data_IF_921831078934
#
_entry.id   IF_921831078934
#
_cell.length_a   1.000
_cell.length_b   1.000
_cell.length_c   1.000
_cell.angle_alpha   90.00
_cell.angle_beta   90.00
_cell.angle_gamma   90.00
#
_symmetry.space_group_name_H-M   'P 1'
#
loop_
_entity.id
_entity.type
_entity.pdbx_description
1 polymer ?
#
# COMPACT_ATOMS: atom_id res chain seq x y z
N UNK A 1 36.14 -23.95 -22.79
CA UNK A 1 34.73 -24.21 -23.20
C UNK A 1 33.46 -24.47 -22.38
N UNK A 2 32.77 -23.30 -22.98
CA UNK A 2 31.36 -23.49 -22.77
C UNK A 2 30.74 -23.85 -23.41
N UNK A 3 28.76 -23.55 -23.37
CA UNK A 3 28.08 -24.08 -24.05
C UNK A 3 27.48 -25.53 -23.69
N UNK A 4 26.43 -25.41 -22.94
CA UNK A 4 25.48 -26.52 -22.06
C UNK A 4 24.82 -26.17 -21.32
N UNK A 5 23.77 -24.78 -21.26
CA UNK A 5 22.93 -25.12 -20.19
C UNK A 5 21.73 -24.35 -21.07
N UNK A 6 21.05 -24.38 -22.15
CA UNK A 6 20.63 -23.40 -22.67
C UNK A 6 19.09 -24.78 -23.38
N UNK A 7 18.11 -25.12 -22.29
CA UNK A 7 17.38 -26.35 -22.95
C UNK A 7 16.53 -26.75 -21.71
N UNK A 8 16.37 -25.83 -20.68
CA UNK A 8 14.62 -26.80 -19.89
C UNK A 8 13.82 -25.81 -19.14
N UNK A 9 13.74 -24.77 -20.03
CA UNK A 9 12.68 -23.69 -19.93
C UNK A 9 11.21 -23.54 -20.36
N UNK A 10 11.22 -24.30 -21.53
CA UNK A 10 10.13 -24.33 -22.91
C UNK A 10 8.79 -25.31 -22.65
N UNK A 11 8.70 -26.30 -21.96
CA UNK A 11 7.62 -27.09 -21.53
C UNK A 11 6.57 -27.22 -20.58
N UNK A 12 6.69 -25.99 -19.74
CA UNK A 12 5.47 -25.89 -19.02
C UNK A 12 4.45 -24.81 -18.91
N UNK A 13 4.14 -24.62 -20.08
CA UNK A 13 3.10 -23.83 -20.76
C UNK A 13 1.55 -23.81 -21.24
N UNK A 14 2.13 -24.85 -22.09
CA UNK A 14 0.60 -25.90 -22.33
C UNK A 14 -0.26 -26.52 -21.19
N UNK A 15 -0.48 -26.98 -20.35
CA UNK A 15 -1.85 -27.23 -19.26
C UNK A 15 -2.59 -26.33 -18.62
N UNK A 16 -3.83 -26.36 -19.24
CA UNK A 16 -4.92 -25.65 -18.12
C UNK A 16 -5.73 -24.55 -19.22
N UNK A 17 -6.51 -24.54 -19.77
CA UNK A 17 -7.77 -23.79 -20.08
C UNK A 17 -8.80 -24.83 -20.61
N UNK A 18 -9.36 -25.99 -19.42
CA UNK A 18 -10.35 -26.00 -19.81
C UNK A 18 -11.44 -26.26 -18.85
N UNK A 19 -12.37 -24.28 -18.61
CA UNK A 19 -13.15 -24.55 -17.98
C UNK A 19 -14.51 -24.67 -18.89
N UNK A 20 -15.10 -25.70 -18.77
CA UNK A 20 -16.46 -26.49 -19.06
C UNK A 20 -17.06 -25.61 -18.73
N UNK A 21 -17.93 -24.41 -19.28
CA UNK A 21 -19.15 -23.58 -18.76
C UNK A 21 -20.99 -24.64 -18.63
N UNK A 22 -20.48 -24.99 -17.68
CA UNK A 22 -21.97 -25.78 -18.23
C UNK A 22 -23.41 -24.39 -17.32
N UNK A 23 -23.86 -23.77 -18.22
CA UNK A 23 -24.70 -23.12 -18.10
C UNK A 23 -25.71 -24.05 -17.54
N UNK A 24 -26.15 -24.07 -16.23
CA UNK A 24 -27.73 -24.24 -16.34
C UNK A 24 -28.46 -22.90 -15.95
N UNK A 25 -29.16 -22.76 -17.17
CA UNK A 25 -30.55 -21.84 -17.02
C UNK A 25 -31.35 -21.85 -15.95
N UNK A 26 -31.62 -21.34 -14.99
CA UNK A 26 -32.46 -21.02 -13.81
C UNK A 26 -33.07 -20.34 -14.02
N UNK A 27 -33.81 -19.98 -15.35
CA UNK A 27 -35.05 -18.65 -15.20
C UNK A 27 -35.93 -18.31 -13.85
N UNK A 28 -35.09 -18.20 -12.64
CA UNK A 28 -36.23 -18.00 -11.44
C UNK A 28 -36.34 -16.21 -11.95
N UNK A 29 -37.50 -15.58 -12.47
CA UNK A 29 -37.94 -14.73 -12.48
C UNK A 29 -38.28 -14.06 -11.22
N UNK A 30 -37.44 -13.67 -10.68
CA UNK A 30 -37.59 -12.71 -9.28
C UNK A 30 -38.29 -11.55 -9.98
N UNK A 31 -39.33 -11.80 -9.82
CA UNK A 31 -40.40 -10.96 -10.31
C UNK A 31 -40.16 -9.22 -9.19
N UNK A 32 -39.45 -8.17 -10.04
CA UNK A 32 -38.95 -6.86 -9.45
C UNK A 32 -40.18 -6.78 -8.91
N UNK A 33 -40.48 -6.04 -7.52
CA UNK A 33 -41.55 -5.32 -7.17
C UNK A 33 -41.71 -3.79 -8.24
N UNK A 34 -42.41 -4.03 -8.83
CA UNK A 34 -42.85 -2.31 -9.76
C UNK A 34 -43.99 -1.56 -8.59
N UNK A 35 -42.43 -0.99 -7.94
CA UNK A 35 -43.65 0.20 -7.18
C UNK A 35 -44.04 1.37 -8.14
N UNK A 36 -45.00 1.59 -7.86
CA UNK A 36 -46.39 2.10 -8.40
C UNK A 36 -46.16 3.83 -7.79
N UNK A 37 -46.48 4.71 -8.06
CA UNK A 37 -46.75 6.09 -8.06
C UNK A 37 -47.81 5.60 -6.43
N UNK A 38 -49.08 5.05 -6.39
CA UNK A 38 -49.99 4.63 -5.71
C UNK A 38 -49.49 4.28 -4.13
N UNK A 39 -48.13 3.35 -4.35
CA UNK A 39 -47.73 2.84 -3.09
C UNK A 39 -46.89 4.25 -2.32
N UNK A 40 -46.26 5.04 -2.78
CA UNK A 40 -45.71 6.43 -2.07
C UNK A 40 -46.71 7.23 -1.89
N UNK A 41 -47.84 7.38 -2.18
CA UNK A 41 -48.80 8.34 -1.20
C UNK A 41 -49.62 7.75 -0.26
N UNK A 42 -49.45 6.19 -0.03
CA UNK A 42 -50.17 5.30 0.91
C UNK A 42 -48.43 5.97 2.45
N UNK A 43 -47.51 6.09 1.37
CA UNK A 43 -46.41 7.08 2.92
C UNK A 43 -46.47 8.27 2.82
N UNK A 44 -47.26 9.09 2.60
CA UNK A 44 -47.51 10.38 2.38
C UNK A 44 -48.58 10.81 3.32
N UNK A 45 -49.45 10.12 4.61
CA UNK A 45 -50.18 10.65 5.69
C UNK A 45 -49.40 11.57 6.18
N UNK A 46 -50.03 12.70 6.10
CA UNK A 46 -49.49 13.80 7.16
C UNK A 46 -49.74 13.76 8.13
N UNK A 47 -48.67 13.11 9.10
CA UNK A 47 -48.68 13.18 10.67
C UNK A 47 -48.97 13.90 11.62
N UNK A 48 -50.28 14.50 11.56
CA UNK A 48 -50.51 15.48 12.60
C UNK A 48 -49.77 15.14 13.45
N UNK A 49 -48.58 14.44 13.81
CA UNK A 49 -48.12 14.32 14.90
C UNK A 49 -46.98 15.54 15.00
N UNK A 50 -46.93 16.00 16.80
CA UNK A 50 -46.22 17.35 17.19
C UNK A 50 -44.32 17.13 16.55
N UNK A 51 -44.01 18.04 16.20
CA UNK A 51 -42.59 17.94 15.49
C UNK A 51 -41.70 17.33 16.57
N UNK A 52 -41.53 16.33 16.31
CA UNK A 52 -40.55 15.08 16.87
C UNK A 52 -39.22 16.25 17.17
N UNK A 53 -38.57 16.04 18.26
CA UNK A 53 -37.47 17.06 18.45
C UNK A 53 -36.71 16.62 17.53
N UNK A 54 -35.99 17.37 16.55
CA UNK A 54 -35.14 17.06 15.62
C UNK A 54 -33.80 16.76 16.28
N UNK A 55 -33.13 15.45 16.86
CA UNK A 55 -32.36 14.92 17.14
C UNK A 55 -30.95 15.37 16.46
N UNK A 56 -31.30 16.18 15.61
CA UNK A 56 -30.08 16.53 13.85
C UNK A 56 -28.82 17.27 14.81
N UNK A 57 -28.73 17.22 15.79
CA UNK A 57 -27.04 17.68 16.23
C UNK A 57 -26.34 16.37 16.63
N UNK A 58 -26.60 16.25 17.15
CA UNK A 58 -25.52 15.15 18.03
C UNK A 58 -25.37 14.05 16.74
N UNK A 59 -26.05 13.89 15.92
CA UNK A 59 -25.84 12.85 14.91
C UNK A 59 -24.89 13.39 13.57
N UNK A 60 -24.93 14.61 13.44
CA UNK A 60 -24.14 15.06 12.81
C UNK A 60 -22.37 15.50 13.18
N UNK A 61 -22.27 16.02 14.54
CA UNK A 61 -21.44 16.20 15.39
C UNK A 61 -20.32 14.92 15.33
N UNK A 62 -21.33 13.77 15.93
CA UNK A 62 -20.47 12.86 16.48
C UNK A 62 -20.10 12.07 14.25
N UNK A 63 -20.75 12.25 13.54
CA UNK A 63 -20.49 11.77 11.83
C UNK A 63 -18.69 12.88 11.71
N UNK A 64 -18.57 14.40 12.14
CA UNK A 64 -17.76 15.15 12.14
C UNK A 64 -16.81 14.39 12.67
N UNK A 65 -16.63 14.34 14.15
CA UNK A 65 -15.82 13.88 15.06
C UNK A 65 -15.37 12.37 14.37
N UNK A 66 -15.74 11.32 13.69
CA UNK A 66 -16.01 10.41 12.69
C UNK A 66 -15.09 10.66 12.08
N UNK A 67 -15.40 11.26 10.72
CA UNK A 67 -14.71 11.64 9.82
C UNK A 67 -13.07 12.19 10.03
N UNK A 68 -13.27 12.97 11.32
CA UNK A 68 -11.69 13.58 11.29
C UNK A 68 -10.72 12.62 12.18
N UNK A 69 -11.61 11.87 12.97
CA UNK A 69 -11.01 10.37 13.22
C UNK A 69 -9.80 9.65 12.54
N UNK A 70 -10.65 9.39 11.28
CA UNK A 70 -10.57 8.90 10.20
C UNK A 70 -9.17 9.00 9.48
N UNK A 71 -9.64 10.56 8.95
CA UNK A 71 -8.54 11.25 7.99
C UNK A 71 -6.96 11.17 9.10
N UNK A 72 -7.64 11.17 10.13
CA UNK A 72 -5.89 11.45 11.30
C UNK A 72 -5.57 9.97 11.05
N UNK A 73 -6.03 9.29 11.19
CA UNK A 73 -5.75 7.96 11.74
C UNK A 73 -4.57 7.68 10.14
N UNK A 74 -5.16 7.93 8.50
CA UNK A 74 -4.92 7.86 7.77
C UNK A 74 -3.71 8.73 7.26
N UNK A 75 -3.54 9.78 7.89
CA UNK A 75 -2.30 10.60 7.80
C UNK A 75 -0.71 9.72 8.80
N UNK A 76 -1.63 8.97 9.69
CA UNK A 76 -0.52 8.31 10.95
C UNK A 76 0.03 7.35 10.22
N UNK A 77 -0.89 6.84 9.31
CA UNK A 77 -0.40 5.23 8.47
C UNK A 77 0.67 5.78 6.93
N UNK A 78 0.14 6.79 6.35
CA UNK A 78 0.83 7.02 5.50
C UNK A 78 2.73 7.86 5.91
N UNK A 79 2.30 8.50 7.04
CA UNK A 79 3.94 9.01 7.31
C UNK A 79 4.30 7.78 8.51
N UNK A 80 3.70 6.91 9.10
CA UNK A 80 4.95 5.73 9.71
C UNK A 80 5.09 4.74 8.45
N UNK A 81 4.54 4.79 7.61
CA UNK A 81 5.15 3.69 6.80
C UNK A 81 5.90 4.50 5.70
N UNK A 82 6.18 5.72 5.38
CA UNK A 82 7.56 6.28 4.68
C UNK A 82 8.48 6.72 5.52
N UNK A 83 8.32 6.77 6.66
CA UNK A 83 9.34 7.21 8.08
C UNK A 83 10.17 5.74 8.32
N UNK A 84 9.43 4.73 7.92
CA UNK A 84 10.23 3.37 8.50
C UNK A 84 11.16 2.97 6.84
N UNK A 85 10.68 2.95 5.69
CA UNK A 85 11.42 3.61 4.27
C UNK A 85 12.68 4.32 4.32
N UNK A 86 12.47 5.36 4.47
CA UNK A 86 13.42 6.11 4.89
C UNK A 86 14.42 6.25 6.26
N UNK A 87 14.44 5.40 7.13
CA UNK A 87 15.18 5.14 8.09
C UNK A 87 15.59 3.92 7.79
N UNK A 88 15.02 3.29 6.82
CA UNK A 88 15.85 1.55 6.05
C UNK A 88 16.95 2.60 5.56
N UNK A 89 16.47 3.36 4.48
CA UNK A 89 17.63 4.24 3.59
C UNK A 89 18.82 5.02 4.06
N UNK A 90 18.42 5.71 5.34
CA UNK A 90 19.19 6.05 6.56
C UNK A 90 20.48 5.26 6.73
N UNK A 91 20.14 4.25 7.41
CA UNK A 91 20.97 2.82 7.85
C UNK A 91 21.87 1.96 6.81
N UNK A 92 21.42 2.33 5.72
CA UNK A 92 21.87 1.67 4.69
C UNK A 92 22.87 2.83 3.99
N UNK A 93 22.26 3.83 3.88
CA UNK A 93 23.66 4.76 3.87
C UNK A 93 24.43 4.77 5.04
N UNK A 94 24.22 4.90 5.79
CA UNK A 94 25.18 5.04 7.33
C UNK A 94 26.76 3.55 7.41
N UNK A 95 25.89 2.57 7.04
CA UNK A 95 26.22 1.31 6.72
C UNK A 95 27.34 1.37 5.49
N UNK A 96 27.30 1.53 4.62
CA UNK A 96 28.30 2.09 3.35
C UNK A 96 29.01 3.37 3.66
N UNK A 97 28.70 4.04 4.15
CA UNK A 97 29.86 5.02 4.66
C UNK A 97 30.61 4.81 5.84
N UNK A 98 30.32 3.83 7.00
CA UNK A 98 30.97 3.02 7.56
C UNK A 98 32.32 2.54 6.80
N UNK A 99 31.83 1.36 6.23
CA UNK A 99 32.78 0.55 4.95
C UNK A 99 33.49 0.77 4.20
N UNK A 100 32.74 1.82 3.43
CA UNK A 100 33.56 2.89 2.59
C UNK A 100 35.02 3.26 3.15
N UNK A 101 34.67 4.03 4.93
CA UNK A 101 35.29 4.67 5.67
C UNK A 101 36.53 3.55 6.30
N UNK A 102 36.27 2.47 6.46
CA UNK A 102 37.27 1.77 7.05
C UNK A 102 37.88 0.76 5.84
N UNK A 103 37.71 1.10 4.49
CA UNK A 103 37.93 0.82 3.21
C UNK A 103 39.20 1.92 2.70
N UNK A 104 38.91 3.04 3.12
CA UNK A 104 39.93 3.96 2.49
C UNK A 104 40.79 4.30 4.23
N UNK A 105 40.43 3.67 4.94
CA UNK A 105 41.65 3.74 6.24
C UNK A 105 43.27 3.39 5.74
N UNK A 106 43.90 4.75 6.41
CA UNK A 106 45.18 5.20 6.23
C UNK A 106 46.02 3.99 6.89
N UNK A 107 45.43 3.25 7.62
CA UNK A 107 46.49 2.04 8.27
C UNK A 107 46.50 0.57 6.83
N UNK A 108 47.48 1.13 6.42
CA UNK A 108 47.95 -0.22 5.34
C UNK A 108 47.91 -1.47 5.43
N UNK A 109 47.65 -1.80 6.63
CA UNK A 109 47.57 -3.13 7.22
C UNK A 109 46.45 -3.92 7.03
N UNK A 110 45.25 -3.51 6.67
CA UNK A 110 43.84 -4.53 5.83
C UNK A 110 44.47 -6.05 5.77
N UNK A 111 44.08 -7.20 6.23
CA UNK A 111 44.38 -7.97 5.63
C UNK A 111 43.57 -8.22 4.51
N UNK A 112 44.07 -9.75 3.37
CA UNK A 112 42.91 -9.28 2.73
C UNK A 112 41.24 -10.29 2.73
N UNK A 113 41.58 -11.15 3.99
CA UNK A 113 40.29 -11.54 4.11
C UNK A 113 39.28 -10.55 4.69
N UNK A 114 40.15 -9.05 5.49
CA UNK A 114 39.39 -8.41 6.07
C UNK A 114 38.85 -7.24 4.86
N UNK A 115 39.52 -6.83 4.11
CA UNK A 115 39.22 -6.40 2.72
C UNK A 115 38.58 -6.91 1.97
N UNK A 116 38.37 -8.00 1.85
CA UNK A 116 37.64 -9.24 0.88
C UNK A 116 35.76 -9.01 1.83
N UNK A 117 35.62 -9.19 3.08
CA UNK A 117 34.42 -8.93 4.15
C UNK A 117 34.06 -7.55 3.96
N UNK A 118 34.80 -6.34 4.23
CA UNK A 118 34.55 -5.37 3.83
C UNK A 118 33.71 -5.19 2.56
N UNK A 119 34.28 -5.53 1.25
CA UNK A 119 33.63 -5.21 0.06
C UNK A 119 32.62 -6.19 -0.16
N UNK A 120 32.27 -7.53 0.48
CA UNK A 120 31.16 -7.89 0.98
C UNK A 120 29.94 -7.25 1.62
N UNK A 121 30.33 -6.80 2.94
CA UNK A 121 29.44 -5.63 3.64
C UNK A 121 28.87 -4.28 2.19
N UNK A 122 29.67 -3.78 1.78
CA UNK A 122 29.35 -2.54 1.31
C UNK A 122 28.35 -2.40 -0.18
N UNK A 123 28.88 -4.41 -0.32
CA UNK A 123 28.05 -4.68 -1.37
C UNK A 123 26.81 -4.58 -1.40
N UNK A 124 26.23 -5.30 -0.07
CA UNK A 124 25.28 -5.91 0.86
C UNK A 124 24.26 -4.48 1.16
N UNK A 125 25.07 -3.25 1.93
CA UNK A 125 24.53 -2.27 1.75
C UNK A 125 24.13 -1.69 0.92
N UNK A 126 24.98 -1.28 -0.29
CA UNK A 126 24.50 -0.64 -1.82
C UNK A 126 22.90 -1.46 -2.19
N UNK A 127 23.00 -3.12 -2.21
CA UNK A 127 21.80 -3.28 -2.56
C UNK A 127 20.66 -2.46 -1.57
N UNK A 128 20.81 -3.24 -0.25
CA UNK A 128 19.80 -2.61 1.14
C UNK A 128 18.64 -1.15 0.54
N UNK A 129 19.74 -0.11 0.10
CA UNK A 129 19.49 1.06 0.03
C UNK A 129 18.86 1.22 -1.46
N UNK A 130 19.26 0.72 -2.67
CA UNK A 130 18.86 0.18 -3.70
C UNK A 130 17.21 -0.34 -3.51
N UNK A 131 16.81 -1.44 -2.78
CA UNK A 131 15.46 -1.89 -2.34
C UNK A 131 14.96 -0.89 -1.53
N UNK A 132 15.17 -0.37 -0.72
CA UNK A 132 14.70 0.93 0.18
C UNK A 132 14.11 2.01 -0.87
N UNK A 133 15.16 2.09 -1.61
CA UNK A 133 14.62 3.69 -2.26
C UNK A 133 13.38 3.21 -3.19
N UNK A 134 13.65 1.80 -4.32
CA UNK A 134 12.32 1.27 -4.86
C UNK A 134 11.06 1.26 -3.62
N UNK A 135 11.30 0.52 -2.76
CA UNK A 135 10.36 0.53 -2.07
C UNK A 135 9.45 1.75 -1.53
N UNK A 136 10.42 2.67 -1.06
CA UNK A 136 9.87 4.17 -0.76
C UNK A 136 9.29 4.91 -2.05
N UNK A 137 9.52 4.47 -3.44
CA UNK A 137 9.01 4.89 -4.50
C UNK A 137 7.45 4.43 -5.20
N UNK A 138 7.41 3.26 -4.68
CA UNK A 138 6.49 2.06 -4.58
C UNK A 138 5.12 3.10 -3.70
N UNK A 139 5.50 3.21 -2.48
CA UNK A 139 4.43 3.87 -1.75
C UNK A 139 4.10 5.58 -1.80
N UNK A 140 5.08 6.19 -2.75
CA UNK A 140 5.08 7.50 -3.10
C UNK A 140 4.19 7.20 -4.06
N UNK A 141 3.88 6.36 -5.17
CA UNK A 141 3.01 6.23 -6.09
C UNK A 141 1.77 5.40 -5.77
N UNK A 142 2.18 4.72 -4.73
CA UNK A 142 0.42 4.00 -3.89
C UNK A 142 -0.11 5.67 -3.69
N UNK A 143 0.22 6.36 -2.62
CA UNK A 143 -0.06 7.45 -2.17
C UNK A 143 -0.75 8.50 -3.35
N UNK A 144 -0.17 8.31 -4.42
CA UNK A 144 -0.52 9.29 -5.50
C UNK A 144 -1.85 8.64 -6.41
N UNK A 145 -1.43 7.49 -6.53
CA UNK A 145 -3.34 6.90 -7.05
C UNK A 145 -4.01 7.16 -6.08
N UNK A 146 -3.83 7.06 -4.58
CA UNK A 146 -4.90 7.25 -3.82
C UNK A 146 -5.58 8.58 -3.34
N UNK A 147 -4.83 9.37 -4.02
CA UNK A 147 -5.25 10.80 -3.85
C UNK A 147 -4.44 11.47 -2.53
N UNK A 148 -3.78 10.72 -1.82
CA UNK A 148 -2.79 11.09 -0.65
C UNK A 148 -2.40 12.55 -0.86
N UNK A 149 -1.83 13.56 0.25
CA UNK A 149 -1.59 14.89 0.02
C UNK A 149 0.41 14.49 0.51
N UNK A 150 1.09 15.23 -0.17
CA UNK A 150 2.53 14.57 -0.40
C UNK A 150 2.87 15.04 1.19
N UNK A 151 2.45 15.72 1.60
CA UNK A 151 2.32 16.42 3.04
C UNK A 151 2.29 15.15 3.98
N UNK A 152 1.49 14.20 3.78
CA UNK A 152 1.17 13.17 4.80
C UNK A 152 2.64 12.36 5.16
N UNK A 153 2.96 12.22 3.62
CA UNK A 153 4.52 11.37 3.09
C UNK A 153 5.85 12.06 4.31
N UNK A 154 6.00 13.12 4.45
CA UNK A 154 6.61 14.00 4.87
C UNK A 154 6.31 14.20 6.63
N UNK A 155 5.15 13.69 7.11
CA UNK A 155 4.72 13.59 8.78
C UNK A 155 4.08 15.27 8.61
N UNK A 156 4.03 16.18 7.74
CA UNK A 156 3.67 17.68 7.75
C UNK A 156 2.10 17.37 7.82
N UNK A 157 1.51 17.67 8.75
CA UNK A 157 -0.10 17.62 9.28
C UNK A 157 -0.43 19.51 9.75
N UNK A 158 -1.05 19.81 8.46
CA UNK A 158 -1.58 21.15 8.43
C UNK A 158 -3.20 21.03 9.11
#
# INVERSE_FOLDING_TARGET
MPFRIIGICALFFLLSFSVSARGEDSTVQKETPVFTNQDIEKYKKPSDSDPLPVKTDRTAENRGKLLKAKEQHEKEYWCKRATQHKKKIERAQEDIAEAERELSGEDGALSYKKRSALRGRLRNAKKRLKYAEKDLAEIEGEAYRKGVSPGWLRCQFE
#
